data_IF_783609576427
#
_entry.id   IF_783609576427
#
_cell.length_a   1.000
_cell.length_b   1.000
_cell.length_c   1.000
_cell.angle_alpha   90.00
_cell.angle_beta   90.00
_cell.angle_gamma   90.00
#
_symmetry.space_group_name_H-M   'P 1'
#
loop_
_entity.id
_entity.type
_entity.pdbx_description
1 polymer ?
#
# COMPACT_ATOMS: atom_id res chain seq x y z
N UNK A 1 -31.53 18.65 -14.94
CA UNK A 1 -30.34 18.15 -14.57
C UNK A 1 -29.77 17.73 -13.42
N UNK A 2 -30.60 17.62 -12.42
CA UNK A 2 -30.41 16.56 -11.74
C UNK A 2 -30.99 15.14 -11.57
N UNK A 3 -32.00 14.89 -11.86
CA UNK A 3 -32.06 13.10 -12.50
C UNK A 3 -31.10 12.95 -13.44
N UNK A 4 -30.24 13.22 -14.29
CA UNK A 4 -29.19 13.04 -14.91
C UNK A 4 -28.21 12.79 -14.19
N UNK A 5 -27.44 13.56 -12.97
CA UNK A 5 -26.23 13.11 -12.68
C UNK A 5 -26.88 12.28 -11.44
N UNK A 6 -27.87 11.93 -10.38
CA UNK A 6 -28.13 10.82 -9.56
C UNK A 6 -28.62 9.47 -10.81
N UNK A 7 -28.98 9.35 -11.63
CA UNK A 7 -28.92 7.87 -12.77
C UNK A 7 -27.17 7.55 -12.93
N UNK A 8 -26.34 8.80 -13.68
CA UNK A 8 -24.44 8.21 -14.06
C UNK A 8 -24.16 8.02 -12.74
N UNK A 9 -24.84 8.86 -11.51
CA UNK A 9 -23.70 8.47 -10.04
C UNK A 9 -24.13 6.89 -9.78
N UNK A 10 -25.33 6.75 -9.91
CA UNK A 10 -25.84 5.26 -9.50
C UNK A 10 -25.21 4.28 -10.10
N UNK A 11 -25.03 4.51 -11.71
CA UNK A 11 -24.41 3.70 -12.47
C UNK A 11 -23.53 3.29 -12.33
N UNK A 12 -22.39 4.57 -12.34
CA UNK A 12 -21.00 3.93 -11.88
C UNK A 12 -20.62 3.83 -10.50
N UNK A 13 -21.20 4.51 -9.49
CA UNK A 13 -21.13 3.81 -7.76
C UNK A 13 -21.15 2.43 -8.18
N UNK A 14 -22.14 1.79 -8.88
CA UNK A 14 -22.50 0.19 -8.83
C UNK A 14 -20.96 -0.43 -9.83
N UNK A 15 -20.32 0.16 -10.99
CA UNK A 15 -19.23 -0.12 -11.84
C UNK A 15 -18.15 -0.09 -10.67
N UNK A 16 -17.96 0.71 -10.15
CA UNK A 16 -16.91 1.06 -9.21
C UNK A 16 -16.79 0.12 -8.12
N UNK A 17 -17.84 -0.07 -7.54
CA UNK A 17 -18.31 -1.19 -6.43
C UNK A 17 -18.00 -2.69 -6.60
N UNK A 18 -18.39 -3.21 -7.96
CA UNK A 18 -18.07 -4.28 -8.87
C UNK A 18 -16.84 -4.64 -8.84
N UNK A 19 -15.93 -3.54 -9.53
CA UNK A 19 -14.40 -3.56 -10.22
C UNK A 19 -13.41 -3.20 -9.28
N UNK A 20 -13.75 -2.25 -8.16
CA UNK A 20 -12.81 -1.83 -7.30
C UNK A 20 -11.46 -3.12 -6.22
N UNK A 21 -12.29 -3.91 -5.75
CA UNK A 21 -12.05 -5.22 -5.10
C UNK A 21 -11.03 -6.10 -5.63
N UNK A 22 -11.66 -6.26 -7.45
CA UNK A 22 -10.71 -7.13 -8.39
C UNK A 22 -9.89 -6.18 -9.30
N UNK A 23 -9.54 -4.79 -8.75
CA UNK A 23 -8.54 -3.46 -9.30
C UNK A 23 -7.41 -4.24 -8.10
N UNK A 24 -7.84 -3.64 -7.28
CA UNK A 24 -7.31 -3.88 -5.65
C UNK A 24 -6.08 -5.09 -5.63
N UNK A 25 -7.18 -6.25 -6.06
CA UNK A 25 -6.48 -7.92 -6.21
C UNK A 25 -5.32 -8.03 -7.03
N UNK A 26 -5.76 -7.77 -8.36
CA UNK A 26 -4.44 -7.57 -9.30
C UNK A 26 -3.34 -6.89 -8.86
N UNK A 27 -3.94 -5.88 -8.53
CA UNK A 27 -2.38 -4.65 -8.17
C UNK A 27 -1.56 -5.62 -7.18
N UNK A 28 -2.20 -5.62 -5.89
CA UNK A 28 -1.68 -6.24 -5.31
C UNK A 28 -0.81 -7.78 -5.20
N UNK A 29 -1.41 -8.90 -6.34
CA UNK A 29 -1.12 -10.21 -6.62
C UNK A 29 0.58 -10.14 -7.86
N UNK A 30 0.64 -8.62 -8.48
CA UNK A 30 1.32 -8.63 -9.09
C UNK A 30 2.59 -8.01 -8.24
N UNK A 31 2.09 -7.17 -7.62
CA UNK A 31 3.50 -6.45 -6.66
C UNK A 31 4.09 -7.68 -6.10
N UNK A 32 3.32 -8.54 -5.31
CA UNK A 32 3.42 -9.39 -4.17
C UNK A 32 4.22 -10.91 -4.97
N UNK A 33 3.71 -10.70 -6.16
CA UNK A 33 4.57 -12.40 -7.17
C UNK A 33 5.98 -11.55 -7.84
N UNK A 34 5.85 -10.22 -7.84
CA UNK A 34 6.99 -9.56 -8.16
C UNK A 34 8.07 -9.57 -7.35
N UNK A 35 8.04 -9.12 -5.40
CA UNK A 35 8.50 -9.54 -4.51
C UNK A 35 8.85 -10.62 -3.93
N UNK A 36 7.84 -11.88 -4.77
CA UNK A 36 8.48 -13.46 -4.30
C UNK A 36 9.83 -13.94 -5.45
N UNK A 37 9.34 -13.09 -6.44
CA UNK A 37 10.00 -13.67 -7.37
C UNK A 37 11.51 -13.02 -7.21
N UNK A 38 11.77 -11.77 -7.19
CA UNK A 38 12.84 -11.45 -6.45
C UNK A 38 13.40 -11.71 -5.78
N UNK A 39 12.72 -12.11 -4.54
CA UNK A 39 12.99 -12.66 -3.49
C UNK A 39 13.90 -14.36 -3.75
N UNK A 40 12.92 -15.37 -4.30
CA UNK A 40 13.24 -16.56 -4.67
C UNK A 40 14.36 -16.40 -5.73
N UNK A 41 14.34 -15.92 -6.72
CA UNK A 41 16.01 -15.10 -7.76
C UNK A 41 17.32 -14.73 -6.87
N UNK A 42 17.32 -15.02 -5.73
CA UNK A 42 17.91 -14.37 -5.02
C UNK A 42 19.26 -13.17 -5.47
N UNK A 43 18.65 -12.67 -6.54
CA UNK A 43 19.47 -11.28 -6.66
C UNK A 43 19.65 -10.29 -5.06
N UNK A 44 20.73 -10.53 -5.05
CA UNK A 44 21.34 -9.98 -3.76
C UNK A 44 20.66 -9.04 -4.26
N UNK A 45 20.42 -7.74 -3.66
CA UNK A 45 20.56 -6.36 -4.31
C UNK A 45 21.81 -5.71 -3.67
N UNK A 46 22.72 -6.05 -5.49
CA UNK A 46 24.35 -5.55 -5.27
C UNK A 46 24.31 -4.45 -4.82
N UNK A 47 24.77 -3.94 -3.42
CA UNK A 47 24.73 -3.12 -2.97
C UNK A 47 26.20 -2.72 -3.17
N UNK A 48 26.95 -3.55 -4.17
CA UNK A 48 28.37 -2.95 -4.81
C UNK A 48 28.13 -2.03 -5.51
N UNK A 49 27.50 -0.59 -5.29
CA UNK A 49 27.32 0.26 -5.77
C UNK A 49 27.81 1.74 -4.89
N UNK A 50 28.54 2.86 -4.73
CA UNK A 50 28.91 3.53 -3.78
C UNK A 50 27.87 4.35 -3.19
N UNK A 51 27.47 4.30 -1.81
CA UNK A 51 26.88 5.31 -1.15
C UNK A 51 25.95 6.14 -1.98
N UNK A 52 25.21 5.97 -2.52
CA UNK A 52 23.89 7.43 -3.33
C UNK A 52 22.74 6.65 -3.35
N UNK A 53 22.02 7.09 -1.69
CA UNK A 53 20.41 7.27 -1.80
C UNK A 53 19.83 7.95 -3.83
N UNK A 54 19.48 6.69 -4.37
CA UNK A 54 18.70 6.17 -5.05
C UNK A 54 17.68 7.63 -5.18
N UNK A 55 17.62 9.05 -5.02
CA UNK A 55 16.54 10.12 -4.73
C UNK A 55 15.23 8.99 -5.53
N UNK A 56 15.26 9.22 -6.83
CA UNK A 56 14.09 8.71 -7.70
C UNK A 56 13.01 7.51 -7.08
N UNK A 57 14.06 6.65 -6.52
CA UNK A 57 12.68 5.57 -5.46
C UNK A 57 12.20 5.62 -4.56
N UNK A 58 13.23 6.82 -3.39
CA UNK A 58 12.53 7.39 -2.20
C UNK A 58 11.42 8.48 -2.62
N UNK A 59 11.99 9.57 -3.88
CA UNK A 59 10.56 10.19 -4.28
C UNK A 59 9.64 9.41 -4.67
N UNK A 60 9.60 8.57 -5.33
CA UNK A 60 8.53 7.56 -5.74
C UNK A 60 7.78 7.36 -4.84
N UNK A 61 8.57 7.00 -3.83
CA UNK A 61 7.62 5.94 -2.83
C UNK A 61 6.99 7.01 -2.09
N UNK A 62 7.52 8.18 -1.51
CA UNK A 62 7.00 9.23 -0.89
C UNK A 62 5.88 10.02 -1.52
N UNK A 63 5.83 10.01 -3.19
CA UNK A 63 4.40 9.76 -4.02
C UNK A 63 3.72 8.99 -3.87
N UNK A 64 4.09 7.71 -4.06
CA UNK A 64 2.66 6.77 -3.56
C UNK A 64 2.14 6.79 -2.54
N UNK A 65 2.45 6.65 -1.40
CA UNK A 65 2.71 6.86 0.28
C UNK A 65 1.60 7.68 0.24
N UNK A 66 1.62 9.26 -0.21
CA UNK A 66 1.42 10.41 0.00
C UNK A 66 -0.50 10.36 -0.75
N UNK A 67 -0.38 9.67 -1.92
CA UNK A 67 -1.63 9.08 -2.64
C UNK A 67 -2.39 8.02 -1.53
N UNK A 68 -1.87 7.46 -1.09
CA UNK A 68 -2.50 6.58 -0.28
C UNK A 68 -3.20 6.85 1.28
N UNK A 69 -2.30 7.87 1.42
CA UNK A 69 -2.76 8.54 2.94
C UNK A 69 -4.16 9.48 2.51
N UNK A 70 -4.16 10.51 1.31
CA UNK A 70 -4.91 10.88 0.55
C UNK A 70 -6.48 10.36 0.73
N UNK A 71 -5.94 9.18 0.20
CA UNK A 71 -7.51 8.12 -0.57
C UNK A 71 -8.59 7.61 1.45
N UNK A 72 -7.19 7.72 2.16
CA UNK A 72 -7.94 7.15 3.14
C UNK A 72 -8.63 8.48 4.08
N UNK A 73 -7.85 9.67 3.52
CA UNK A 73 -8.26 10.94 4.21
C UNK A 73 -9.50 11.08 3.73
N UNK A 74 -9.89 11.18 2.41
CA UNK A 74 -11.36 11.11 1.57
C UNK A 74 -12.23 10.39 2.77
N UNK A 75 -11.95 9.39 2.74
CA UNK A 75 -12.53 8.31 3.10
C UNK A 75 -13.10 8.87 4.54
N UNK A 76 -12.94 9.07 5.34
CA UNK A 76 -12.83 9.74 6.94
C UNK A 76 -13.98 11.02 6.39
N UNK A 77 -13.55 12.07 5.68
CA UNK A 77 -14.45 13.09 5.42
C UNK A 77 -15.56 13.11 4.54
N UNK A 78 -16.41 11.71 4.11
CA UNK A 78 -17.21 10.70 3.50
C UNK A 78 -18.19 10.56 4.93
N UNK A 79 -17.13 9.69 5.71
CA UNK A 79 -18.10 9.29 7.48
C UNK A 79 -18.50 10.15 8.27
N UNK A 80 -17.84 11.61 8.36
CA UNK A 80 -18.23 12.95 8.84
C UNK A 80 -17.61 12.76 9.80
N UNK A 81 -16.27 11.97 10.28
CA UNK A 81 -15.39 12.02 11.33
C UNK A 81 -14.93 13.25 11.53
N UNK A 82 -14.50 13.37 12.78
CA UNK A 82 -13.54 14.92 13.10
C UNK A 82 -12.06 14.69 12.74
N UNK A 83 -11.56 15.17 11.37
CA UNK A 83 -10.62 14.84 11.00
C UNK A 83 -9.70 15.08 11.65
N UNK A 84 -9.15 15.87 12.91
CA UNK A 84 -8.02 16.20 13.65
C UNK A 84 -8.01 15.24 14.39
N UNK A 85 -8.58 14.36 15.37
CA UNK A 85 -7.91 13.17 15.78
C UNK A 85 -7.10 11.89 15.28
N UNK A 86 -8.02 11.56 14.17
CA UNK A 86 -7.55 10.62 13.18
C UNK A 86 -6.23 10.74 12.62
N UNK A 87 -6.02 12.28 12.27
CA UNK A 87 -4.57 12.73 11.14
C UNK A 87 -3.52 12.39 12.45
N UNK A 88 -4.04 13.15 13.59
CA UNK A 88 -2.76 13.32 14.48
C UNK A 88 -2.46 11.79 14.98
N UNK A 89 -3.19 10.88 14.97
CA UNK A 89 -2.65 9.43 15.11
C UNK A 89 -2.05 8.51 14.52
N UNK A 90 -2.02 9.22 13.28
CA UNK A 90 -1.93 8.47 11.81
C UNK A 90 -0.50 8.96 11.75
N UNK A 91 -0.36 10.09 11.77
CA UNK A 91 1.07 10.99 11.82
C UNK A 91 1.81 10.57 12.95
N UNK A 92 1.39 10.35 14.27
CA UNK A 92 2.37 9.81 14.91
C UNK A 92 2.74 8.09 14.96
N UNK A 93 1.66 7.03 14.36
CA UNK A 93 2.06 5.87 14.56
C UNK A 93 2.84 5.84 13.36
N UNK A 94 2.44 7.06 11.90
CA UNK A 94 3.44 6.47 10.73
C UNK A 94 4.93 7.38 11.07
N UNK A 95 4.82 8.54 11.65
CA UNK A 95 6.35 8.47 12.24
C UNK A 95 7.00 8.04 12.96
N UNK A 96 6.40 7.09 13.96
CA UNK A 96 6.87 6.11 15.33
C UNK A 96 7.61 5.00 14.31
N UNK A 97 6.80 4.31 13.27
CA UNK A 97 7.17 3.23 12.16
C UNK A 97 7.93 3.86 11.30
N UNK A 98 7.90 4.63 10.46
CA UNK A 98 9.29 4.99 9.48
C UNK A 98 10.22 5.00 10.11
N UNK A 99 10.74 5.70 11.91
CA UNK A 99 11.35 6.06 12.25
C UNK A 99 12.07 4.50 13.06
N UNK A 100 11.35 3.52 13.50
CA UNK A 100 11.47 2.26 13.66
C UNK A 100 11.83 1.52 12.44
N UNK A 101 11.40 1.57 11.30
CA UNK A 101 11.44 1.33 10.13
C UNK A 101 12.96 1.15 9.79
N UNK A 102 13.59 2.37 9.97
CA UNK A 102 14.94 3.33 9.11
C UNK A 102 15.68 2.63 10.24
N UNK A 103 16.00 2.30 11.54
CA UNK A 103 16.70 1.30 12.38
C UNK A 103 16.66 0.14 12.15
N UNK A 104 15.48 -0.31 12.18
CA UNK A 104 15.44 -1.86 11.92
C UNK A 104 15.62 -2.46 10.44
N UNK A 105 15.51 -1.54 9.60
CA UNK A 105 15.72 -2.21 7.77
C UNK A 105 16.88 -2.92 7.58
N UNK A 106 18.03 -1.84 8.27
CA UNK A 106 19.63 -2.20 7.96
C UNK A 106 19.84 -3.97 8.62
N UNK A 107 19.27 -3.51 9.95
CA UNK A 107 19.45 -4.77 10.85
C UNK A 107 18.71 -6.26 10.59
N UNK A 108 17.20 -5.78 9.71
CA UNK A 108 16.28 -6.88 9.55
C UNK A 108 16.87 -7.77 8.37
N UNK A 109 17.07 -6.88 7.11
CA UNK A 109 18.07 -7.06 6.18
C UNK A 109 19.25 -8.04 6.48
N UNK A 110 20.39 -7.92 7.50
CA UNK A 110 21.13 -8.80 7.92
C UNK A 110 21.37 -10.17 8.36
N UNK A 111 19.58 -9.76 8.76
CA UNK A 111 19.42 -11.28 9.57
C UNK A 111 18.75 -12.21 8.57
N UNK A 112 17.74 -11.90 8.02
CA UNK A 112 16.63 -12.42 7.27
C UNK A 112 16.94 -12.79 5.75
N UNK A 113 17.52 -11.90 5.52
CA UNK A 113 17.92 -11.44 3.96
C UNK A 113 16.95 -11.49 3.02
N UNK A 114 16.81 -11.80 1.63
CA UNK A 114 15.97 -12.02 0.75
C UNK A 114 14.54 -12.49 1.21
N UNK A 115 14.62 -13.59 2.62
CA UNK A 115 13.42 -13.91 3.13
C UNK A 115 12.37 -12.62 3.72
N UNK A 116 12.66 -11.48 3.71
CA UNK A 116 11.55 -10.52 3.88
C UNK A 116 11.04 -10.34 2.50
N UNK A 117 11.25 -10.29 1.88
CA UNK A 117 10.59 -9.88 0.17
C UNK A 117 9.77 -10.80 -0.15
N UNK A 118 9.95 -12.37 0.09
CA UNK A 118 9.47 -13.30 0.10
C UNK A 118 7.90 -13.08 1.08
N UNK A 119 8.09 -12.77 1.87
CA UNK A 119 7.06 -12.97 3.04
C UNK A 119 6.35 -11.42 3.09
N UNK A 120 7.03 -10.38 2.74
CA UNK A 120 5.95 -9.33 2.66
C UNK A 120 5.11 -9.64 1.20
N UNK A 121 6.12 -10.16 -0.27
CA UNK A 121 4.91 -10.52 -1.08
C UNK A 121 3.55 -11.66 -1.13
N UNK A 122 3.87 -12.65 0.00
CA UNK A 122 3.13 -13.87 0.64
C UNK A 122 1.92 -13.03 1.17
N UNK A 123 2.33 -11.93 2.33
CA UNK A 123 1.58 -11.12 2.77
C UNK A 123 0.54 -10.23 1.99
N UNK A 124 1.57 -9.58 0.99
CA UNK A 124 0.35 -8.92 0.06
C UNK A 124 -0.67 -9.62 -1.04
N UNK A 125 -0.43 -10.81 -1.06
CA UNK A 125 -1.20 -11.80 -2.05
C UNK A 125 -2.39 -11.86 -0.91
N UNK A 126 -2.17 -12.13 0.44
CA UNK A 126 -2.91 -13.12 0.96
C UNK A 126 -4.05 -11.81 1.55
N UNK A 127 -3.77 -10.43 1.50
CA UNK A 127 -4.18 -9.23 1.64
C UNK A 127 -5.63 -8.84 0.23
N UNK A 128 -4.97 -9.47 -1.04
CA UNK A 128 -5.68 -9.28 -1.78
C UNK A 128 -6.26 -10.38 -1.98
N UNK A 129 -6.46 -11.59 -1.85
CA UNK A 129 -7.23 -12.65 -1.78
C UNK A 129 -8.56 -12.00 -0.61
N UNK A 130 -7.70 -11.42 0.52
CA UNK A 130 -8.92 -11.00 1.68
C UNK A 130 -10.15 -10.17 1.17
N UNK A 131 -9.62 -9.16 0.01
CA UNK A 131 -10.19 -8.00 -0.72
C UNK A 131 -11.28 -8.94 -1.52
N UNK A 132 -10.81 -9.88 -2.50
CA UNK A 132 -12.07 -10.62 -3.04
C UNK A 132 -12.49 -11.55 -2.36
N UNK A 133 -12.51 -12.07 -1.70
CA UNK A 133 -12.89 -13.35 -0.69
C UNK A 133 -14.37 -12.90 -0.07
N UNK A 134 -14.43 -11.18 0.05
CA UNK A 134 -16.00 -10.75 1.00
C UNK A 134 -15.68 -10.76 2.01
N UNK A 135 -14.50 -10.72 2.43
CA UNK A 135 -14.59 -10.46 4.24
C UNK A 135 -14.29 -8.67 4.49
N UNK A 136 -14.95 -8.46 4.70
CA UNK A 136 -15.05 -6.39 4.98
C UNK A 136 -14.64 -6.28 6.31
N UNK A 137 -13.48 -6.55 6.20
CA UNK A 137 -12.34 -6.30 7.43
C UNK A 137 -11.83 -4.27 7.67
N UNK A 138 -12.48 -3.93 6.46
CA UNK A 138 -12.23 -2.09 6.79
C UNK A 138 -13.95 -2.06 5.92
#
# INVERSE_FOLDING_TARGET
MTGIGWVLGITVAEYISAFGPWIAFALLAIIGGKMVWEGVQGTEHDSTGPCSIQVFPVIALAIATSIDALAVGASFGLLRLEILSPAIIIGIISFAFSWCGVLLGKRLLDIVGTRIEIIGGIILILIGINIVAGNPFF
#
